data_IF_102639844690
#
_entry.id   IF_102639844690
#
_cell.length_a   1.000
_cell.length_b   1.000
_cell.length_c   1.000
_cell.angle_alpha   90.00
_cell.angle_beta   90.00
_cell.angle_gamma   90.00
#
_symmetry.space_group_name_H-M   'P 1'
#
loop_
_entity.id
_entity.type
_entity.pdbx_description
1 polymer ?
#
# COMPACT_ATOMS: atom_id res chain seq x y z
N UNK A 1 -9.35 3.26 -9.97
CA UNK A 1 -7.66 2.75 -10.77
C UNK A 1 -7.92 3.12 -11.93
N UNK A 2 -7.51 3.50 -12.88
CA UNK A 2 -6.96 3.07 -14.54
C UNK A 2 -6.07 2.08 -14.71
N UNK A 3 -6.26 1.30 -15.93
CA UNK A 3 -5.54 0.26 -16.46
C UNK A 3 -4.81 0.70 -17.36
N UNK A 4 -3.13 0.96 -17.23
CA UNK A 4 -2.29 1.47 -18.23
C UNK A 4 -2.23 0.60 -19.38
N UNK A 5 -1.46 -0.47 -18.72
CA UNK A 5 -0.67 -1.66 -19.84
C UNK A 5 -0.41 -3.06 -19.23
N UNK A 6 -0.61 -4.12 -19.37
CA UNK A 6 0.11 -4.88 -19.35
C UNK A 6 1.54 -4.96 -19.36
N UNK A 7 2.79 -5.53 -18.03
CA UNK A 7 4.13 -5.42 -17.95
C UNK A 7 4.74 -6.73 -17.75
N UNK A 8 6.07 -6.90 -18.19
CA UNK A 8 6.63 -8.38 -17.58
C UNK A 8 7.19 -8.15 -16.47
N UNK A 9 7.28 -9.30 -15.35
CA UNK A 9 7.63 -9.35 -14.16
C UNK A 9 9.13 -8.22 -14.33
N UNK A 10 10.33 -8.83 -14.86
CA UNK A 10 11.45 -7.93 -15.03
C UNK A 10 11.44 -6.42 -14.79
N UNK A 11 10.61 -5.86 -15.44
CA UNK A 11 10.43 -4.42 -15.78
C UNK A 11 9.71 -4.02 -13.99
N UNK A 12 8.63 -4.68 -13.75
CA UNK A 12 8.36 -3.70 -12.11
C UNK A 12 10.05 -4.32 -11.12
N UNK A 13 10.63 -5.01 -11.49
CA UNK A 13 11.90 -5.71 -10.73
C UNK A 13 12.59 -4.40 -10.89
N UNK A 14 12.72 -4.31 -11.90
CA UNK A 14 13.93 -2.99 -12.49
C UNK A 14 13.07 -1.74 -11.73
N UNK A 15 11.89 -1.50 -11.76
CA UNK A 15 11.07 -0.24 -11.25
C UNK A 15 11.12 -0.03 -9.81
N UNK A 16 11.07 -1.11 -8.91
CA UNK A 16 11.34 -1.34 -7.96
C UNK A 16 12.53 -1.29 -7.45
N UNK A 17 13.81 -1.46 -7.43
CA UNK A 17 15.47 -1.61 -7.43
C UNK A 17 15.52 0.16 -7.76
N UNK A 18 14.98 0.57 -8.57
CA UNK A 18 15.16 2.26 -8.91
C UNK A 18 15.26 2.85 -7.73
N UNK A 19 13.80 2.84 -6.99
CA UNK A 19 13.33 3.39 -6.03
C UNK A 19 13.51 3.19 -4.84
N UNK A 20 13.94 1.46 -4.50
CA UNK A 20 14.68 1.28 -3.65
C UNK A 20 16.51 0.45 -3.51
N UNK A 21 17.09 1.46 -3.81
CA UNK A 21 18.63 0.69 -3.56
C UNK A 21 19.16 -0.11 -2.21
N UNK A 22 19.26 -1.04 -2.77
CA UNK A 22 19.33 -2.16 -1.28
C UNK A 22 20.68 -1.46 -0.69
N UNK A 23 21.24 -0.67 -1.09
CA UNK A 23 22.74 0.31 -0.40
C UNK A 23 22.51 1.02 -0.07
N UNK A 24 21.19 1.68 0.09
CA UNK A 24 20.93 2.81 1.09
C UNK A 24 21.22 2.58 2.53
N UNK A 25 22.63 3.42 2.63
CA UNK A 25 22.75 4.10 4.34
C UNK A 25 21.89 4.20 4.99
N UNK A 26 21.38 3.51 5.33
CA UNK A 26 20.51 4.00 6.37
C UNK A 26 20.18 3.02 7.20
N UNK A 27 20.27 2.95 8.71
CA UNK A 27 19.76 1.75 9.82
C UNK A 27 18.87 0.73 9.92
N UNK A 28 17.65 0.77 9.49
CA UNK A 28 16.37 0.70 9.08
C UNK A 28 15.60 0.37 7.60
N UNK A 29 16.88 0.50 7.08
CA UNK A 29 16.54 -0.27 5.19
C UNK A 29 16.12 -1.52 5.24
N UNK A 30 15.34 -2.07 5.28
CA UNK A 30 14.32 -3.14 5.09
C UNK A 30 14.10 -3.71 3.94
N UNK A 31 14.51 -3.37 2.54
CA UNK A 31 14.13 -3.18 1.19
C UNK A 31 14.53 -4.70 0.45
N UNK A 32 15.02 -5.59 1.06
CA UNK A 32 15.11 -6.73 1.09
C UNK A 32 13.78 -7.56 1.08
N UNK A 33 13.17 -7.10 1.95
CA UNK A 33 11.63 -7.89 2.44
C UNK A 33 10.36 -7.62 1.23
N UNK A 34 10.56 -6.50 0.71
CA UNK A 34 9.96 -5.72 -0.47
C UNK A 34 10.37 -6.37 -1.50
N UNK A 35 11.48 -6.53 -1.61
CA UNK A 35 12.21 -7.05 -3.20
C UNK A 35 11.48 -8.63 -2.84
N UNK A 36 11.65 -9.79 -1.70
CA UNK A 36 11.29 -10.70 -1.80
C UNK A 36 9.83 -11.11 -2.14
N UNK A 37 8.83 -10.31 -1.55
CA UNK A 37 7.41 -10.14 -2.02
C UNK A 37 6.83 -9.69 -3.03
N UNK A 38 7.52 -9.01 -4.07
CA UNK A 38 7.50 -9.10 -5.20
C UNK A 38 7.77 -10.60 -5.87
N UNK A 39 8.85 -11.35 -5.00
CA UNK A 39 9.02 -12.53 -5.97
C UNK A 39 7.45 -13.55 -5.96
N UNK A 40 7.19 -13.26 -4.47
CA UNK A 40 6.30 -14.59 -3.91
C UNK A 40 4.50 -13.71 -4.76
N UNK A 41 4.77 -12.70 -4.80
CA UNK A 41 3.54 -11.99 -5.87
C UNK A 41 3.71 -12.38 -7.17
N UNK A 42 4.86 -12.32 -8.22
CA UNK A 42 4.98 -13.03 -9.32
C UNK A 42 4.21 -14.74 -9.83
N UNK A 43 4.04 -15.40 -8.29
CA UNK A 43 3.38 -16.30 -8.94
C UNK A 43 1.68 -16.31 -8.45
N UNK A 44 1.39 -14.80 -8.55
CA UNK A 44 0.01 -14.92 -8.47
C UNK A 44 -0.66 -14.91 -10.20
N UNK A 45 -1.84 -15.61 -10.18
CA UNK A 45 -1.93 -15.56 -11.49
C UNK A 45 -2.98 -14.55 -12.03
N UNK A 46 -2.61 -14.13 -13.72
CA UNK A 46 -3.14 -12.76 -14.04
C UNK A 46 -2.18 -11.66 -14.73
N UNK A 47 -0.25 -12.44 -14.04
CA UNK A 47 0.40 -10.97 -15.06
C UNK A 47 0.14 -9.84 -14.42
N UNK A 48 1.00 -9.25 -14.40
CA UNK A 48 1.84 -7.75 -13.99
C UNK A 48 1.16 -6.95 -15.07
N UNK A 49 0.34 -5.38 -14.57
CA UNK A 49 -0.17 -4.45 -14.84
C UNK A 49 0.26 -3.18 -14.64
N UNK A 50 0.69 -2.34 -15.55
CA UNK A 50 1.08 -0.75 -15.21
C UNK A 50 -0.40 0.01 -14.72
N UNK A 51 -0.55 0.54 -13.60
CA UNK A 51 -2.11 1.37 -13.20
C UNK A 51 -2.08 2.55 -12.66
N UNK A 52 -2.69 3.38 -12.74
CA UNK A 52 -2.82 5.05 -12.04
C UNK A 52 -4.12 4.73 -10.74
N UNK A 53 -3.65 5.19 -9.75
CA UNK A 53 -4.75 5.17 -8.31
C UNK A 53 -4.48 7.24 -8.50
N UNK A 54 -5.71 6.90 -8.01
CA UNK A 54 -6.74 8.27 -7.76
C UNK A 54 -6.26 8.13 -5.99
N UNK A 55 -6.48 9.58 -5.12
CA UNK A 55 -6.38 9.09 -3.47
C UNK A 55 -7.82 8.15 -3.26
N UNK A 56 -8.58 8.06 -3.65
CA UNK A 56 -9.52 7.03 -3.32
C UNK A 56 -9.49 5.84 -3.49
N UNK A 57 -8.87 5.26 -4.30
CA UNK A 57 -7.84 4.11 -4.71
C UNK A 57 -6.57 3.66 -3.69
N UNK A 58 -5.98 4.59 -3.80
CA UNK A 58 -4.68 4.67 -2.56
C UNK A 58 -5.67 4.15 -1.20
N UNK A 59 -6.88 5.13 -0.58
CA UNK A 59 -7.28 5.25 0.72
C UNK A 59 -7.59 3.70 0.83
N UNK A 60 -8.15 3.30 -0.24
CA UNK A 60 -8.93 1.51 -0.23
C UNK A 60 -7.74 0.25 -0.16
N UNK A 61 -6.24 0.54 -0.32
CA UNK A 61 -5.72 -0.45 -0.20
C UNK A 61 -5.56 -0.98 1.14
N UNK A 62 -5.34 -2.36 1.26
CA UNK A 62 -5.03 -3.29 2.50
C UNK A 62 -3.81 -3.26 2.58
N UNK A 63 -3.61 -2.87 3.99
CA UNK A 63 -2.21 -3.12 5.11
C UNK A 63 -2.21 -4.42 5.10
N UNK A 64 -0.76 -5.13 5.27
CA UNK A 64 -0.86 -6.47 5.70
C UNK A 64 -0.56 -6.16 7.59
N UNK A 65 -0.32 -6.75 8.34
CA UNK A 65 0.34 -6.60 9.81
C UNK A 65 1.42 -5.81 9.42
N UNK A 66 1.97 -5.03 10.53
CA UNK A 66 3.29 -3.55 10.57
C UNK A 66 3.39 -3.30 11.97
N UNK A 67 3.92 -4.13 12.50
CA UNK A 67 4.69 -3.89 13.67
C UNK A 67 5.94 -2.93 13.51
N UNK A 68 5.23 -1.38 14.26
CA UNK A 68 6.54 -0.52 14.15
C UNK A 68 7.76 -0.97 14.69
N UNK A 69 9.17 -0.85 13.75
CA UNK A 69 10.50 -1.30 13.87
C UNK A 69 11.12 -0.78 15.40
N UNK A 70 11.29 -1.64 15.82
CA UNK A 70 11.25 -0.93 17.43
C UNK A 70 10.73 -0.38 18.26
N UNK A 71 9.05 -0.35 18.02
CA UNK A 71 8.04 0.13 18.49
C UNK A 71 7.06 -1.13 19.53
N UNK A 72 6.26 -0.60 20.70
CA UNK A 72 5.26 -1.26 21.16
C UNK A 72 3.87 -1.71 20.70
N UNK A 73 3.67 -0.64 19.67
CA UNK A 73 2.27 -0.83 18.97
C UNK A 73 2.24 -0.89 17.19
N UNK A 74 1.11 -1.70 17.04
CA UNK A 74 0.75 -2.21 15.71
C UNK A 74 0.66 -0.85 14.96
N UNK A 75 1.39 -0.72 14.07
CA UNK A 75 0.48 0.14 12.88
C UNK A 75 -0.54 -0.25 12.63
N UNK A 76 -0.44 -1.19 12.35
CA UNK A 76 -1.44 -2.11 11.32
C UNK A 76 -1.45 -3.62 12.02
N UNK A 77 -3.01 -3.96 12.63
CA UNK A 77 -2.86 -5.33 13.22
C UNK A 77 -3.34 -6.58 12.50
N UNK A 78 -2.91 -7.74 12.75
CA UNK A 78 -2.54 -8.64 11.78
C UNK A 78 -3.81 -9.37 11.21
N UNK A 79 -5.05 -8.36 11.64
CA UNK A 79 -6.45 -8.01 10.76
C UNK A 79 -6.15 -7.77 9.44
N UNK A 80 -5.39 -6.47 9.16
CA UNK A 80 -4.67 -5.82 8.34
C UNK A 80 -5.85 -4.49 8.47
N UNK A 81 -5.43 -3.93 8.07
CA UNK A 81 -6.28 -2.18 7.76
C UNK A 81 -5.96 -1.23 6.58
N UNK A 82 -7.11 -1.00 6.12
CA UNK A 82 -6.52 0.17 4.75
C UNK A 82 -5.84 1.33 5.10
N UNK A 83 -5.32 1.73 4.23
CA UNK A 83 -4.91 3.27 4.69
C UNK A 83 -5.29 4.19 4.67
N UNK A 84 -6.61 4.58 4.49
CA UNK A 84 -7.54 5.52 5.71
C UNK A 84 -7.80 5.12 7.05
N UNK A 85 -7.40 3.79 7.26
CA UNK A 85 -7.78 3.63 8.84
C UNK A 85 -6.72 4.00 9.58
N UNK A 86 -5.60 3.25 9.06
CA UNK A 86 -4.15 3.20 9.21
C UNK A 86 -3.71 4.79 9.30
N UNK A 87 -4.07 5.69 8.70
CA UNK A 87 -4.00 7.15 8.72
C UNK A 87 -4.18 7.54 9.63
N UNK A 88 -5.86 7.35 10.31
CA UNK A 88 -7.00 7.52 10.86
C UNK A 88 -5.96 7.47 12.52
N UNK A 89 -5.47 6.43 12.46
CA UNK A 89 -5.06 5.69 13.98
C UNK A 89 -3.88 6.39 14.14
N UNK A 90 -3.23 6.79 13.29
CA UNK A 90 -1.63 7.61 13.09
C UNK A 90 -2.42 9.34 14.03
N UNK A 91 -3.11 9.94 13.31
CA UNK A 91 -3.64 11.22 13.37
C UNK A 91 -4.01 11.12 14.48
N UNK A 92 -5.15 10.13 15.03
CA UNK A 92 -5.94 9.73 16.64
C UNK A 92 -5.00 9.69 18.03
N UNK A 93 -3.92 8.80 16.92
CA UNK A 93 -2.76 8.75 18.31
C UNK A 93 -1.89 9.57 18.81
N UNK A 94 -1.65 10.70 17.71
CA UNK A 94 -0.58 12.08 18.03
C UNK A 94 0.49 11.98 18.58
N UNK A 95 0.76 12.81 19.64
CA UNK A 95 1.87 12.34 20.32
C UNK A 95 2.12 11.01 21.42
N UNK A 96 1.39 10.09 21.39
CA UNK A 96 1.64 8.90 22.45
C UNK A 96 1.98 7.71 21.58
N UNK A 97 1.39 8.09 20.48
CA UNK A 97 1.23 7.12 19.35
C UNK A 97 3.12 7.35 18.32
N UNK A 98 3.28 8.47 18.46
CA UNK A 98 4.61 9.12 17.73
C UNK A 98 5.99 8.60 19.06
N UNK A 99 5.63 8.40 19.98
CA UNK A 99 6.37 8.45 21.03
C UNK A 99 6.98 6.72 21.65
N UNK A 100 5.57 5.99 21.06
CA UNK A 100 5.40 4.64 21.49
C UNK A 100 5.99 3.75 19.87
N UNK A 101 5.98 4.55 19.05
CA UNK A 101 6.59 4.55 17.51
C UNK A 101 7.60 5.05 16.96
N UNK A 102 8.69 5.39 17.33
CA UNK A 102 9.71 6.03 16.88
C UNK A 102 10.34 6.10 15.62
N UNK A 103 10.40 4.88 15.42
CA UNK A 103 10.91 4.73 13.89
C UNK A 103 10.26 4.70 12.72
N UNK A 104 8.76 4.20 12.85
CA UNK A 104 7.96 4.75 11.95
C UNK A 104 7.38 5.90 12.54
N UNK A 105 7.55 7.15 12.89
CA UNK A 105 7.17 8.15 13.25
C UNK A 105 8.37 8.89 12.07
N UNK A 106 9.75 8.53 12.16
CA UNK A 106 10.70 9.25 11.83
C UNK A 106 10.59 9.27 10.25
N UNK A 107 10.34 8.04 9.61
CA UNK A 107 10.12 7.33 7.99
C UNK A 107 8.79 8.18 7.95
N UNK A 108 7.89 8.25 8.41
CA UNK A 108 6.44 8.97 8.08
C UNK A 108 6.87 10.59 8.12
N UNK A 109 7.73 11.27 8.57
CA UNK A 109 8.22 12.90 8.78
C UNK A 109 9.10 12.52 7.51
N UNK A 110 9.92 11.97 7.13
CA UNK A 110 11.03 11.82 5.89
C UNK A 110 10.01 11.76 4.96
N UNK A 111 9.12 11.14 4.57
CA UNK A 111 8.81 10.80 3.59
C UNK A 111 7.41 11.71 2.89
N UNK A 112 6.97 12.32 4.08
CA UNK A 112 5.93 13.44 3.58
C UNK A 112 5.84 14.50 2.37
N UNK A 113 7.42 14.42 2.29
CA UNK A 113 7.84 15.39 1.12
C UNK A 113 8.46 14.69 -0.38
N UNK A 114 8.19 13.12 -0.23
CA UNK A 114 9.11 12.53 -0.59
C UNK A 114 8.51 12.76 -1.85
N UNK A 115 9.12 12.34 -3.44
CA UNK A 115 8.62 11.79 -4.72
C UNK A 115 7.38 10.79 -4.76
N UNK A 116 6.52 11.53 -5.45
CA UNK A 116 5.29 9.93 -5.60
C UNK A 116 6.01 9.29 -6.62
N UNK A 117 5.97 8.05 -5.91
CA UNK A 117 6.77 6.99 -6.73
C UNK A 117 5.78 5.82 -6.83
N UNK A 118 6.02 4.85 -7.53
CA UNK A 118 4.85 3.76 -8.07
C UNK A 118 5.24 2.95 -6.42
N UNK A 119 3.94 2.78 -6.54
CA UNK A 119 3.23 1.97 -5.45
C UNK A 119 3.08 0.35 -5.76
N UNK A 120 3.10 -0.47 -5.25
CA UNK A 120 3.65 -2.06 -5.88
C UNK A 120 2.26 -2.81 -4.83
N UNK A 121 1.51 -3.18 -5.33
CA UNK A 121 0.43 -4.11 -5.44
C UNK A 121 -0.49 -5.30 -5.83
N UNK A 122 -0.69 -6.55 -5.23
CA UNK A 122 -0.94 -7.27 -5.63
C UNK A 122 -3.17 -7.77 -5.28
N UNK A 123 -3.53 -8.62 -6.17
CA UNK A 123 -4.83 -8.81 -5.75
C UNK A 123 -5.48 -9.80 -4.98
N UNK A 124 -4.07 -10.29 -4.38
CA UNK A 124 -4.23 -11.45 -3.37
C UNK A 124 -3.19 -11.56 -2.19
N UNK A 125 -3.51 -12.03 -1.13
CA UNK A 125 -2.23 -12.00 -0.07
C UNK A 125 -1.01 -13.17 -0.71
N UNK A 126 0.20 -12.59 -0.30
CA UNK A 126 1.43 -13.49 -0.23
C UNK A 126 1.40 -14.89 0.21
N UNK A 127 2.49 -15.55 -0.05
CA UNK A 127 2.73 -16.51 0.91
C UNK A 127 3.85 -15.92 1.57
N UNK A 128 3.46 -15.48 3.23
CA UNK A 128 4.09 -14.86 3.86
C UNK A 128 3.14 -14.35 5.37
N UNK A 129 3.60 -14.71 6.45
CA UNK A 129 3.33 -14.37 7.83
C UNK A 129 2.43 -13.07 8.32
N UNK A 130 3.09 -12.25 7.46
CA UNK A 130 2.20 -10.72 7.43
C UNK A 130 0.94 -10.91 6.79
N UNK A 131 0.81 -11.74 5.81
CA UNK A 131 -0.81 -12.06 5.06
C UNK A 131 -1.36 -13.13 5.80
N UNK A 132 -1.07 -13.70 6.63
CA UNK A 132 -1.87 -14.81 6.93
C UNK A 132 -2.87 -15.00 7.76
N UNK A 133 -3.17 -13.58 8.38
CA UNK A 133 -4.20 -13.29 9.03
C UNK A 133 -5.18 -12.71 8.38
N UNK A 134 -5.34 -11.70 7.28
CA UNK A 134 -5.54 -10.70 6.80
C UNK A 134 -7.25 -11.30 6.39
N UNK A 135 -8.04 -10.49 6.71
CA UNK A 135 -9.32 -10.61 6.98
C UNK A 135 -9.81 -9.88 5.88
N UNK A 136 -9.44 -9.20 4.78
CA UNK A 136 -9.84 -8.97 3.53
C UNK A 136 -8.77 -9.56 2.53
N UNK A 137 -9.16 -10.72 2.03
CA UNK A 137 -8.21 -11.41 1.25
C UNK A 137 -8.68 -11.26 -0.57
N UNK A 138 -8.83 -10.17 -0.92
CA UNK A 138 -9.06 -9.78 -2.01
C UNK A 138 -9.23 -7.98 -2.39
N UNK A 139 -9.08 -7.32 -3.31
CA UNK A 139 -9.36 -5.77 -3.96
C UNK A 139 -7.74 -5.78 -4.23
N UNK A 140 -7.28 -4.20 -3.89
CA UNK A 140 -5.74 -4.05 -3.53
C UNK A 140 -5.05 -4.14 -2.46
N UNK A 141 -4.41 -5.15 -2.27
CA UNK A 141 -3.09 -5.65 -1.14
C UNK A 141 -1.93 -5.13 -1.46
N UNK A 142 -1.58 -4.41 -0.55
CA UNK A 142 -0.22 -3.84 -0.58
C UNK A 142 0.82 -4.35 -0.64
N UNK A 143 2.00 -4.69 -1.58
CA UNK A 143 3.77 -5.19 -1.32
C UNK A 143 4.43 -4.27 -0.76
N UNK A 144 4.17 -3.14 -1.40
CA UNK A 144 5.31 -1.94 -1.15
C UNK A 144 4.83 -0.69 -0.93
N UNK A 145 5.76 0.24 -0.32
CA UNK A 145 5.09 1.24 -0.01
C UNK A 145 4.07 1.96 0.97
N UNK A 146 4.10 1.16 2.30
CA UNK A 146 3.53 1.44 3.16
C UNK A 146 3.80 3.13 4.03
N UNK A 147 4.87 3.00 4.15
CA UNK A 147 5.21 4.38 4.75
C UNK A 147 5.13 5.59 4.29
N UNK A 148 5.32 5.18 2.52
CA UNK A 148 5.52 6.60 1.84
C UNK A 148 3.61 6.84 1.62
N UNK A 149 2.57 5.83 1.41
CA UNK A 149 0.76 6.15 1.28
C UNK A 149 0.64 6.76 2.31
N UNK A 150 0.82 6.32 3.32
CA UNK A 150 0.36 7.24 4.92
C UNK A 150 1.04 8.08 4.69
N UNK A 151 2.66 8.65 4.74
CA UNK A 151 3.41 10.24 4.57
C UNK A 151 2.21 10.71 3.70
N UNK A 152 1.99 10.03 2.33
CA UNK A 152 1.51 11.43 1.56
C UNK A 152 0.37 11.51 1.74
N UNK A 153 -0.85 10.87 2.76
CA UNK A 153 -2.36 10.85 2.99
C UNK A 153 -2.11 12.15 4.46
N UNK A 154 -0.87 11.94 5.60
CA UNK A 154 -0.99 12.47 6.29
C UNK A 154 -0.51 13.59 5.93
N UNK A 155 0.03 14.15 4.59
CA UNK A 155 0.59 15.22 4.39
C UNK A 155 -0.27 16.00 3.72
N UNK A 156 -1.68 15.25 2.97
CA UNK A 156 -2.14 15.87 1.79
C UNK A 156 -2.40 16.30 0.23
N UNK A 157 -0.91 14.89 -0.07
CA UNK A 157 -0.17 14.88 -1.37
C UNK A 157 -1.08 13.87 -2.05
N UNK A 158 -1.99 12.89 -1.33
CA UNK A 158 -2.26 12.10 -2.68
C UNK A 158 -3.02 13.01 -3.53
N UNK A 159 -3.16 12.34 -5.02
CA UNK A 159 -3.75 13.42 -6.03
C UNK A 159 -4.97 12.79 -6.08
N UNK A 160 -6.08 13.99 -6.38
CA UNK A 160 -7.39 13.30 -6.06
C UNK A 160 -7.89 12.43 -7.24
N UNK A 161 -7.16 12.89 -8.53
CA UNK A 161 -7.21 11.69 -10.20
C UNK A 161 -5.98 10.87 -10.17
N UNK A 162 -6.49 9.97 -11.00
CA UNK A 162 -5.66 8.86 -11.58
C UNK A 162 -4.21 9.37 -12.25
N UNK A 163 -3.28 9.61 -10.84
CA UNK A 163 -1.99 10.32 -11.32
C UNK A 163 -1.21 9.42 -10.39
N UNK A 164 -1.06 8.90 -9.78
CA UNK A 164 0.16 7.97 -8.85
C UNK A 164 0.14 6.62 -9.88
N UNK A 165 1.53 6.57 -10.32
CA UNK A 165 1.65 5.39 -10.62
C UNK A 165 2.01 4.22 -9.98
N UNK A 166 1.47 2.89 -10.14
CA UNK A 166 1.50 1.51 -9.46
C UNK A 166 1.85 0.49 -10.58
N UNK A 167 2.07 -0.82 -9.59
CA UNK A 167 2.42 -2.05 -10.68
C UNK A 167 1.20 -2.77 -9.90
N UNK A 168 0.44 -3.97 -10.33
CA UNK A 168 -0.45 -4.43 -10.16
C UNK A 168 -0.51 -6.04 -10.36
N UNK A 169 -0.36 -6.86 -9.28
CA UNK A 169 -0.19 -8.44 -10.02
C UNK A 169 -1.64 -9.18 -9.83
N UNK A 170 -2.20 -9.72 -10.71
CA UNK A 170 -3.04 -10.21 -10.61
C UNK A 170 -4.46 -10.14 -11.43
N UNK A 171 -5.39 -10.43 -11.56
CA UNK A 171 -6.97 -10.13 -12.23
C UNK A 171 -7.09 -8.07 -12.00
N UNK A 172 -7.06 -7.51 -12.78
CA UNK A 172 -7.16 -6.30 -12.41
C UNK A 172 -8.99 -5.55 -12.47
N UNK A 173 -9.73 -7.18 -13.33
CA UNK A 173 -10.90 -7.14 -12.96
C UNK A 173 -11.49 -7.00 -11.09
N UNK A 174 -10.74 -8.01 -10.82
CA UNK A 174 -11.48 -8.37 -9.37
C UNK A 174 -10.65 -6.71 -8.17
N UNK A 175 -9.45 -5.91 -8.51
CA UNK A 175 -9.12 -4.80 -8.23
C UNK A 175 -10.86 -4.24 -7.92
N UNK A 176 -11.10 -3.34 -9.05
CA UNK A 176 -12.34 -3.01 -9.67
C UNK A 176 -13.31 -2.86 -8.94
N UNK A 177 -13.91 -3.90 -7.71
CA UNK A 177 -15.20 -4.18 -7.44
C UNK A 177 -15.67 -3.22 -6.01
N UNK A 178 -17.30 -2.99 -6.09
CA UNK A 178 -17.95 -2.09 -7.01
C UNK A 178 -17.78 -1.01 -6.58
N UNK A 179 -17.86 0.02 -7.56
CA UNK A 179 -18.19 1.08 -7.02
C UNK A 179 -19.96 1.00 -6.46
N UNK A 180 -19.59 1.05 -5.46
CA UNK A 180 -21.65 1.76 -4.74
C UNK A 180 -22.32 2.46 -5.47
N UNK A 181 -23.00 0.93 -5.73
CA UNK A 181 -24.35 1.44 -6.62
C UNK A 181 -25.35 2.26 -5.77
N UNK A 182 -24.93 3.56 -6.40
CA UNK A 182 -26.23 4.84 -6.12
C UNK A 182 -27.42 4.22 -5.63
N UNK A 183 -27.78 4.95 -4.52
CA UNK A 183 -29.39 4.88 -3.61
C UNK A 183 -29.93 5.27 -5.09
N UNK A 184 -31.09 4.42 -5.84
CA UNK A 184 -32.06 5.23 -6.32
C UNK A 184 -32.96 4.85 -5.00
N UNK A 185 -33.14 5.97 -4.41
CA UNK A 185 -34.34 6.42 -3.62
C UNK A 185 -35.29 5.93 -4.38
N UNK A 186 -36.13 5.14 -3.56
CA UNK A 186 -37.51 5.00 -3.81
C UNK A 186 -38.17 6.44 -3.79
N UNK A 187 -39.36 6.64 -4.72
CA UNK A 187 -39.76 7.17 -4.85
C UNK A 187 -41.14 6.81 -3.99
N UNK A 188 -41.55 7.05 -2.70
CA UNK A 188 -42.93 6.17 -2.24
C UNK A 188 -44.23 7.58 -2.49
N UNK A 189 -44.77 6.98 -3.65
CA UNK A 189 -46.21 7.32 -3.49
C UNK A 189 -47.35 6.90 -2.52
#
# INVERSE_FOLDING_TARGET
MEIVTAVAYPEVHDAYLRDHPVDRAHEANSNMYGEENLDRADRIPGGWWRIRLSRTDVLGIVLPWHLSEGGELELVPRSGLTVAEAAERVRAGGAAWTAANPVCAAKLRLLRWAPLTPVFLSTAPVDHSDYGDLVLRSGLIHLDGLHRMLAWELAGRLPERALLDGYLVGDPGVAAGPARAGRRGDESA
#
